data_IF_552579250750
#
_entry.id   IF_552579250750
#
_cell.length_a   1.000
_cell.length_b   1.000
_cell.length_c   1.000
_cell.angle_alpha   90.00
_cell.angle_beta   90.00
_cell.angle_gamma   90.00
#
_symmetry.space_group_name_H-M   'P 1'
#
loop_
_entity.id
_entity.type
_entity.pdbx_description
1 polymer ?
#
# COMPACT_ATOMS: atom_id res chain seq x y z
N UNK A 1 -10.10 1.72 -20.86
CA UNK A 1 -10.92 1.91 -19.89
C UNK A 1 -10.15 2.89 -19.15
N UNK A 2 -11.02 3.94 -17.95
CA UNK A 2 -10.05 4.90 -17.00
C UNK A 2 -9.84 4.75 -16.15
N UNK A 3 -8.62 4.37 -15.61
CA UNK A 3 -7.80 3.87 -14.24
C UNK A 3 -8.00 5.05 -13.17
N UNK A 4 -8.81 5.63 -13.50
CA UNK A 4 -8.80 7.29 -12.69
C UNK A 4 -9.78 6.81 -11.30
N UNK A 5 -9.89 6.01 -10.86
CA UNK A 5 -10.52 5.64 -9.58
C UNK A 5 -9.56 4.92 -8.82
N UNK A 6 -8.08 4.62 -9.24
CA UNK A 6 -7.09 3.95 -8.83
C UNK A 6 -5.97 4.81 -8.11
N UNK A 7 -5.90 5.03 -6.94
CA UNK A 7 -4.93 5.89 -6.03
C UNK A 7 -3.40 5.88 -6.71
N UNK A 8 -3.03 4.95 -6.71
CA UNK A 8 -1.50 4.80 -7.02
C UNK A 8 -1.43 5.64 -8.03
N UNK A 9 -2.23 5.43 -9.61
CA UNK A 9 -1.86 6.00 -10.68
C UNK A 9 -2.29 7.65 -10.99
N UNK A 10 -2.38 8.42 -9.79
CA UNK A 10 -2.50 9.41 -9.54
C UNK A 10 -1.50 10.21 -8.07
N UNK A 11 -0.56 10.91 -8.63
CA UNK A 11 0.31 11.24 -8.29
C UNK A 11 -0.26 12.98 -6.94
N UNK A 12 -1.05 12.63 -6.15
CA UNK A 12 -1.99 13.49 -5.41
C UNK A 12 -1.82 12.69 -4.00
N UNK A 13 -1.64 13.66 -3.03
CA UNK A 13 -2.20 13.30 -1.60
C UNK A 13 -3.39 12.50 -1.62
N UNK A 14 -3.18 11.34 -0.46
CA UNK A 14 -4.68 10.65 -0.75
C UNK A 14 -4.54 10.40 0.81
N UNK A 15 -6.15 10.24 1.43
CA UNK A 15 -6.75 10.35 2.80
C UNK A 15 -7.44 9.02 2.62
N UNK A 16 -7.19 8.11 3.67
CA UNK A 16 -8.46 7.39 3.98
C UNK A 16 -8.87 7.43 4.99
N UNK A 17 -9.84 6.98 5.89
CA UNK A 17 -10.15 5.64 7.23
C UNK A 17 -10.57 4.85 7.07
N UNK A 18 -10.67 4.03 8.29
CA UNK A 18 -11.59 2.61 8.21
C UNK A 18 -11.32 1.70 9.59
N UNK A 19 -11.25 0.61 9.39
CA UNK A 19 -11.20 -0.18 11.00
C UNK A 19 -10.00 -1.27 10.42
N UNK A 20 -9.25 -1.68 10.92
CA UNK A 20 -8.16 -2.63 10.93
C UNK A 20 -8.41 -3.72 12.12
N UNK A 21 -7.95 -4.91 11.75
CA UNK A 21 -7.82 -5.97 13.10
C UNK A 21 -6.35 -6.29 13.16
N UNK A 22 -5.77 -5.77 13.83
CA UNK A 22 -4.08 -6.42 14.23
C UNK A 22 -4.57 -7.80 14.73
N UNK A 23 -3.42 -8.88 14.22
CA UNK A 23 -3.45 -10.05 15.10
C UNK A 23 -3.18 -10.41 16.58
N UNK A 24 -2.71 -8.73 17.09
CA UNK A 24 -2.28 -8.81 18.73
C UNK A 24 -3.71 -8.43 19.59
N UNK A 25 -4.65 -8.04 18.55
CA UNK A 25 -5.70 -7.49 19.72
C UNK A 25 -6.90 -7.57 19.26
N UNK A 26 -7.96 -8.57 19.99
CA UNK A 26 -9.02 -8.84 19.55
C UNK A 26 -9.81 -7.79 18.84
N UNK A 27 -9.73 -6.54 19.61
CA UNK A 27 -10.86 -5.29 19.04
C UNK A 27 -10.56 -4.72 17.36
N UNK A 28 -11.48 -4.52 17.23
CA UNK A 28 -11.52 -3.37 15.59
C UNK A 28 -11.07 -2.13 16.07
N UNK A 29 -10.12 -1.52 15.55
CA UNK A 29 -9.10 -0.49 15.95
C UNK A 29 -9.39 0.53 14.60
N UNK A 30 -10.28 1.97 14.91
CA UNK A 30 -10.16 2.84 13.71
C UNK A 30 -8.30 3.00 13.38
N UNK A 31 -8.81 3.56 12.07
CA UNK A 31 -7.41 3.76 11.37
C UNK A 31 -7.48 5.18 10.85
N UNK A 32 -6.58 6.04 10.16
CA UNK A 32 -6.38 7.28 9.49
C UNK A 32 -5.35 6.82 8.36
N UNK A 33 -5.41 6.86 7.00
CA UNK A 33 -3.87 6.76 6.50
C UNK A 33 -4.22 7.91 5.37
N UNK A 34 -3.08 8.26 5.20
CA UNK A 34 -2.34 9.04 3.91
C UNK A 34 -1.33 8.67 3.31
N UNK A 35 -1.45 8.59 2.15
CA UNK A 35 -1.04 8.28 1.10
C UNK A 35 0.05 9.65 0.36
N UNK A 36 1.53 9.66 0.23
CA UNK A 36 1.74 10.07 -1.32
C UNK A 36 2.10 9.76 -2.27
N UNK A 37 1.51 9.52 -2.98
CA UNK A 37 2.35 8.86 -4.45
C UNK A 37 2.73 9.79 -5.30
N UNK A 38 4.07 9.40 -5.86
CA UNK A 38 4.88 10.31 -6.58
C UNK A 38 4.64 9.69 -8.53
N UNK A 39 5.18 10.68 -9.39
CA UNK A 39 4.94 10.01 -10.70
C UNK A 39 5.77 8.98 -11.11
N UNK A 40 5.50 8.19 -12.00
CA UNK A 40 5.84 7.10 -12.38
C UNK A 40 7.35 7.67 -12.77
N UNK A 41 8.33 6.25 -12.58
CA UNK A 41 9.87 6.90 -13.23
C UNK A 41 10.18 6.32 -14.40
N UNK A 42 11.06 6.67 -14.86
CA UNK A 42 11.55 6.42 -16.82
C UNK A 42 10.97 4.39 -16.99
N UNK A 43 11.13 3.67 -15.94
CA UNK A 43 11.33 2.30 -15.87
C UNK A 43 9.39 2.06 -15.37
N UNK A 44 8.37 3.08 -15.51
CA UNK A 44 7.41 3.28 -14.83
C UNK A 44 7.29 2.32 -13.67
N UNK A 45 8.20 2.56 -12.67
CA UNK A 45 7.78 2.55 -11.05
C UNK A 45 7.44 3.41 -10.50
N UNK A 46 6.40 3.28 -9.31
CA UNK A 46 5.97 4.36 -8.81
C UNK A 46 5.67 4.25 -7.26
N UNK A 47 6.54 4.91 -6.78
CA UNK A 47 6.92 5.16 -5.36
C UNK A 47 5.98 5.54 -4.91
N UNK A 48 5.66 5.43 -3.52
CA UNK A 48 5.08 5.86 -2.37
C UNK A 48 4.96 5.62 -1.08
N UNK A 49 4.26 6.45 -0.15
CA UNK A 49 4.83 6.70 1.21
C UNK A 49 3.15 6.47 1.64
N UNK A 50 2.80 5.28 2.74
CA UNK A 50 1.54 4.86 3.19
C UNK A 50 2.35 5.57 4.83
N UNK A 51 1.29 6.72 5.37
CA UNK A 51 1.41 7.16 6.81
C UNK A 51 -0.14 6.30 7.34
N UNK A 52 0.36 5.54 8.59
CA UNK A 52 -1.22 4.99 8.91
C UNK A 52 -0.90 5.56 10.57
N UNK A 53 -2.03 5.93 11.24
CA UNK A 53 -2.42 6.32 12.20
C UNK A 53 -3.47 5.68 13.20
N UNK A 54 -3.40 5.05 14.05
CA UNK A 54 -4.06 4.04 14.61
C UNK A 54 -4.55 4.48 16.07
N UNK A 55 -5.91 3.94 15.96
CA UNK A 55 -6.22 4.60 17.47
C UNK A 55 -6.26 3.33 18.48
N UNK A 56 -5.79 4.11 19.70
CA UNK A 56 -4.76 2.78 20.57
C UNK A 56 -3.12 2.82 20.29
N UNK A 57 -3.01 3.01 19.21
CA UNK A 57 -1.06 3.02 18.92
C UNK A 57 -0.85 4.13 19.06
N UNK A 58 0.41 4.48 19.67
CA UNK A 58 0.78 5.56 20.08
C UNK A 58 1.74 6.19 18.70
N UNK A 59 2.47 4.80 18.22
CA UNK A 59 3.56 5.20 16.85
C UNK A 59 2.54 4.58 15.99
N UNK A 60 2.99 6.22 14.63
CA UNK A 60 2.76 5.85 13.60
C UNK A 60 3.09 4.95 12.76
N UNK A 61 2.43 4.13 12.29
CA UNK A 61 3.19 3.25 10.88
C UNK A 61 3.63 4.04 9.75
N UNK A 62 4.69 3.67 8.90
CA UNK A 62 5.34 4.54 7.96
C UNK A 62 5.54 2.91 6.64
N UNK A 63 5.09 3.26 5.68
CA UNK A 63 5.17 2.10 4.94
C UNK A 63 6.15 2.41 3.70
N UNK A 64 6.95 2.15 3.07
CA UNK A 64 7.62 2.82 1.84
C UNK A 64 7.11 1.53 0.52
N UNK A 65 6.75 2.45 0.14
CA UNK A 65 5.94 0.92 -1.37
C UNK A 65 6.15 1.29 -2.81
N UNK A 66 6.39 0.40 -3.11
CA UNK A 66 7.19 0.59 -5.01
C UNK A 66 6.42 -0.47 -5.49
N UNK A 67 5.42 0.32 -6.52
CA UNK A 67 4.51 -0.47 -7.23
C UNK A 67 5.00 -0.90 -8.47
N UNK A 68 5.11 -1.72 -9.26
CA UNK A 68 5.83 -2.08 -10.92
C UNK A 68 5.10 -3.22 -11.48
N UNK A 69 5.57 -3.71 -12.48
CA UNK A 69 5.76 -4.79 -13.62
C UNK A 69 4.13 -4.80 -13.84
N UNK A 70 3.38 -3.66 -14.08
CA UNK A 70 1.72 -3.32 -14.58
C UNK A 70 1.50 -4.12 -15.05
N UNK A 71 0.75 -5.19 -15.48
CA UNK A 71 0.19 -5.69 -16.44
C UNK A 71 -1.72 -5.47 -16.50
N UNK A 72 -2.29 -5.85 -17.49
CA UNK A 72 -3.55 -5.44 -17.35
C UNK A 72 -4.38 -5.66 -16.59
N UNK A 73 -4.06 -6.66 -15.31
CA UNK A 73 -4.83 -6.54 -13.93
C UNK A 73 -4.27 -6.77 -12.90
N UNK A 74 -2.25 -6.95 -13.03
CA UNK A 74 -1.91 -7.52 -12.26
C UNK A 74 -0.83 -6.48 -11.78
N UNK A 75 0.14 -6.27 -10.74
CA UNK A 75 1.14 -5.77 -10.08
C UNK A 75 1.90 -6.21 -9.84
N UNK A 76 3.26 -5.49 -9.47
CA UNK A 76 3.84 -6.57 -8.55
C UNK A 76 4.10 -4.89 -7.42
N UNK A 77 4.38 -5.42 -5.99
CA UNK A 77 4.43 -4.48 -5.10
C UNK A 77 5.77 -4.67 -3.99
N UNK A 78 6.05 -3.58 -4.07
CA UNK A 78 7.75 -3.96 -3.10
C UNK A 78 7.28 -3.09 -1.45
N UNK A 79 7.12 -3.64 -0.64
CA UNK A 79 7.45 -2.92 0.77
C UNK A 79 9.00 -3.10 1.42
N UNK A 80 9.26 -1.99 1.52
CA UNK A 80 10.54 -1.60 2.40
C UNK A 80 10.48 -1.25 3.86
N UNK A 81 10.87 -1.84 5.12
CA UNK A 81 10.60 -1.46 6.36
C UNK A 81 12.14 -1.77 6.76
N UNK A 82 12.88 -0.70 7.99
CA UNK A 82 13.96 -1.28 8.55
C UNK A 82 14.11 -2.30 9.18
N UNK A 83 12.44 -2.74 9.93
CA UNK A 83 12.22 -3.79 10.68
C UNK A 83 12.49 -5.20 9.89
N UNK A 84 11.70 -5.08 8.73
CA UNK A 84 11.39 -6.32 7.65
C UNK A 84 12.16 -6.39 6.66
N UNK A 85 13.30 -5.60 6.49
CA UNK A 85 13.96 -5.82 5.33
C UNK A 85 12.81 -5.27 3.87
N UNK A 86 12.89 -5.81 3.15
CA UNK A 86 12.69 -5.91 1.86
C UNK A 86 11.86 -7.21 1.34
N UNK A 87 10.29 -6.90 0.86
CA UNK A 87 9.37 -7.60 0.62
C UNK A 87 8.41 -7.76 -0.51
N UNK A 88 8.49 -8.46 -1.21
CA UNK A 88 7.65 -8.31 -2.60
C UNK A 88 6.34 -9.24 -2.31
N UNK A 89 5.37 -8.82 -3.03
CA UNK A 89 4.16 -9.07 -3.06
C UNK A 89 3.46 -9.04 -4.69
N UNK A 90 2.21 -8.79 -4.35
CA UNK A 90 1.52 -9.14 -5.53
C UNK A 90 0.17 -8.49 -5.32
N UNK A 91 -0.11 -7.85 -6.46
CA UNK A 91 -1.42 -6.93 -6.27
C UNK A 91 -2.17 -7.61 -7.56
N UNK A 92 -3.98 -7.09 -7.50
CA UNK A 92 -4.68 -6.83 -8.74
C UNK A 92 -5.63 -5.89 -8.86
N UNK A 93 -5.56 -5.73 -10.11
CA UNK A 93 -6.43 -4.04 -10.24
C UNK A 93 -7.63 -3.90 -11.37
N UNK A 94 -8.85 -3.46 -11.01
CA UNK A 94 -9.67 -3.25 -11.95
C UNK A 94 -10.26 -2.07 -11.92
N UNK A 95 -11.25 -1.59 -12.72
CA UNK A 95 -12.29 -0.40 -11.75
C UNK A 95 -13.23 0.07 -10.63
N UNK A 96 -13.16 -1.18 -10.29
CA UNK A 96 -13.49 -0.85 -8.71
C UNK A 96 -12.64 -1.33 -7.50
N UNK A 97 -11.73 -2.55 -7.80
CA UNK A 97 -10.59 -2.81 -6.80
C UNK A 97 -9.70 -2.71 -7.10
N UNK A 98 -8.86 -2.41 -6.04
CA UNK A 98 -7.34 -2.64 -5.94
C UNK A 98 -7.04 -3.17 -4.73
N UNK A 99 -6.09 -3.76 -4.54
CA UNK A 99 -5.69 -5.11 -3.31
C UNK A 99 -4.30 -5.83 -3.77
N UNK A 100 -3.68 -6.57 -2.69
CA UNK A 100 -2.09 -6.68 -2.94
C UNK A 100 -2.40 -6.94 -1.72
N UNK A 101 -1.14 -8.32 -1.66
CA UNK A 101 -0.73 -9.54 -0.51
C UNK A 101 0.56 -9.79 -0.86
N UNK A 102 1.01 -9.93 0.80
CA UNK A 102 2.35 -10.06 0.96
C UNK A 102 2.21 -11.84 1.64
N UNK A 103 3.38 -12.55 1.00
CA UNK A 103 3.36 -14.13 1.41
C UNK A 103 4.25 -14.23 2.56
N UNK A 104 4.07 -15.25 3.64
CA UNK A 104 4.96 -15.31 4.40
C UNK A 104 6.29 -15.75 4.23
N UNK A 105 6.40 -16.49 2.62
CA UNK A 105 7.40 -17.10 2.14
C UNK A 105 8.18 -15.96 1.44
N UNK A 106 7.55 -14.78 0.99
CA UNK A 106 8.65 -13.47 0.91
C UNK A 106 9.09 -12.99 2.04
N UNK A 107 8.73 -12.93 3.42
CA UNK A 107 9.45 -12.65 4.47
C UNK A 107 10.40 -13.32 4.97
N UNK A 108 11.77 -13.00 4.34
CA UNK A 108 13.14 -13.94 4.44
C UNK A 108 13.43 -13.12 6.27
#
# INVERSE_FOLDING_TARGET
MSLKHIFIFQPHPWIGEGIITLNMVEEKLNFFTKWSVTEPDFTGKIKSVQELQISGISENMRNELTFFDFTDKKFSVEMENLNIGKVVGSGVFDNKMLAWEFRENDLN
#
